data_IF_854595351242
#
_entry.id   IF_854595351242
#
_cell.length_a   1.000
_cell.length_b   1.000
_cell.length_c   1.000
_cell.angle_alpha   90.00
_cell.angle_beta   90.00
_cell.angle_gamma   90.00
#
_symmetry.space_group_name_H-M   'P 1'
#
loop_
_entity.id
_entity.type
_entity.pdbx_description
1 polymer ?
#
# COMPACT_ATOMS: atom_id res chain seq x y z
N UNK A 1 -66.62 5.63 -16.75
CA UNK A 1 -66.57 4.79 -15.71
C UNK A 1 -65.11 4.14 -15.36
N UNK A 2 -65.09 4.09 -13.75
CA UNK A 2 -63.82 4.08 -13.03
C UNK A 2 -62.83 3.05 -13.92
N UNK A 3 -61.73 3.49 -13.50
CA UNK A 3 -60.57 2.78 -13.34
C UNK A 3 -60.04 2.60 -11.77
N UNK A 4 -59.79 1.74 -11.52
CA UNK A 4 -59.48 1.15 -9.68
C UNK A 4 -57.88 1.29 -10.13
N UNK A 5 -57.41 2.27 -9.35
CA UNK A 5 -56.01 2.61 -8.84
C UNK A 5 -55.89 1.22 -7.91
N UNK A 6 -54.93 0.29 -8.18
CA UNK A 6 -54.34 -0.41 -6.94
C UNK A 6 -53.08 0.27 -6.66
N UNK A 7 -53.33 -0.06 -5.13
CA UNK A 7 -52.40 0.78 -4.13
C UNK A 7 -52.03 -0.25 -4.12
N UNK A 8 -50.38 0.24 -3.64
CA UNK A 8 -48.68 -0.66 -3.04
C UNK A 8 -49.02 -1.48 -1.70
N UNK A 9 -48.73 -2.29 -1.76
CA UNK A 9 -48.11 -2.73 -0.84
C UNK A 9 -46.37 -3.71 -0.13
N UNK A 10 -45.32 -2.54 -0.76
CA UNK A 10 -44.09 -3.25 -0.66
C UNK A 10 -43.46 -3.19 0.99
N UNK A 11 -43.81 -4.17 1.33
CA UNK A 11 -42.78 -5.06 2.71
C UNK A 11 -41.71 -4.70 2.34
N UNK A 12 -40.65 -3.87 2.98
CA UNK A 12 -39.15 -4.12 3.46
C UNK A 12 -39.07 -4.25 4.86
N UNK A 13 -38.82 -5.83 4.55
CA UNK A 13 -38.12 -6.04 5.84
C UNK A 13 -36.31 -5.05 6.27
N UNK A 14 -36.51 -4.46 6.96
CA UNK A 14 -35.03 -4.00 8.10
C UNK A 14 -35.20 -5.12 8.73
N UNK A 15 -33.68 -5.94 8.06
CA UNK A 15 -33.00 -6.80 8.69
C UNK A 15 -32.04 -5.64 9.31
N UNK A 16 -32.31 -5.57 10.75
CA UNK A 16 -31.01 -4.86 11.08
C UNK A 16 -29.73 -5.54 11.39
N UNK A 17 -28.97 -5.21 10.23
CA UNK A 17 -27.48 -5.80 10.25
C UNK A 17 -26.46 -4.83 11.03
N UNK A 18 -26.65 -4.92 12.26
CA UNK A 18 -25.83 -4.25 13.16
C UNK A 18 -24.14 -5.13 12.67
N UNK A 19 -23.36 -4.40 12.41
CA UNK A 19 -22.07 -4.75 12.25
C UNK A 19 -21.18 -5.49 13.86
N UNK A 20 -21.60 -6.35 13.61
CA UNK A 20 -20.86 -7.43 15.27
C UNK A 20 -19.02 -6.94 14.67
N UNK A 21 -18.81 -6.06 15.75
CA UNK A 21 -16.89 -5.70 15.77
C UNK A 21 -16.30 -7.38 16.60
N UNK A 22 -16.75 -8.10 15.43
CA UNK A 22 -15.77 -10.07 15.54
C UNK A 22 -14.20 -9.62 15.83
N UNK A 23 -13.57 -10.13 16.41
CA UNK A 23 -12.47 -10.29 16.89
C UNK A 23 -11.32 -10.38 15.86
N UNK A 24 -10.31 -9.43 15.66
CA UNK A 24 -9.43 -9.30 14.43
C UNK A 24 -7.93 -10.29 15.21
N UNK A 25 -8.71 -11.98 15.76
CA UNK A 25 -7.74 -12.60 16.23
C UNK A 25 -7.72 -13.56 15.32
N UNK A 26 -7.00 -13.80 14.19
CA UNK A 26 -6.79 -14.94 12.96
C UNK A 26 -6.38 -14.38 11.40
N UNK A 27 -6.69 -12.90 11.30
CA UNK A 27 -5.94 -12.51 10.28
C UNK A 27 -4.67 -12.57 9.52
N UNK A 28 -3.49 -13.19 10.36
CA UNK A 28 -2.59 -13.30 10.44
C UNK A 28 -1.64 -11.59 9.99
N UNK A 29 -2.19 -10.88 10.14
CA UNK A 29 -1.76 -9.31 10.83
C UNK A 29 -1.04 -9.24 11.59
N UNK A 30 0.12 -8.85 11.64
CA UNK A 30 1.67 -8.66 12.64
C UNK A 30 2.77 -7.41 11.90
N UNK A 31 2.88 -6.58 12.89
CA UNK A 31 3.77 -5.60 12.79
C UNK A 31 4.54 -5.80 11.36
N UNK A 32 5.00 -4.55 10.44
CA UNK A 32 5.93 -4.95 9.48
C UNK A 32 7.41 -4.96 10.14
N UNK A 33 8.08 -6.23 9.26
CA UNK A 33 9.11 -6.42 9.63
C UNK A 33 9.87 -6.56 7.93
N UNK A 34 11.25 -6.46 7.89
CA UNK A 34 12.29 -6.38 6.83
C UNK A 34 12.22 -8.08 6.15
N UNK A 35 12.12 -7.98 4.52
CA UNK A 35 12.13 -9.21 4.25
C UNK A 35 13.25 -10.07 4.51
N UNK A 36 12.86 -11.45 4.87
CA UNK A 36 14.04 -12.27 5.21
C UNK A 36 14.84 -12.89 4.54
N UNK A 37 14.66 -12.14 3.02
CA UNK A 37 15.70 -12.18 2.32
C UNK A 37 16.37 -11.28 1.62
N UNK A 38 16.46 -10.03 2.75
CA UNK A 38 17.08 -8.98 2.07
C UNK A 38 18.65 -8.87 2.02
N UNK A 39 19.06 -9.79 3.14
CA UNK A 39 20.89 -10.16 2.87
C UNK A 39 21.51 -10.83 1.55
N UNK A 40 20.37 -11.21 1.27
CA UNK A 40 21.02 -12.14 -0.08
C UNK A 40 20.37 -11.83 -1.33
N UNK A 41 20.03 -10.04 -1.41
CA UNK A 41 19.16 -9.62 -2.71
C UNK A 41 20.25 -8.20 -3.19
N UNK A 42 20.56 -8.24 -4.59
CA UNK A 42 21.29 -7.29 -4.81
C UNK A 42 20.27 -6.23 -5.31
N UNK A 43 20.77 -5.19 -4.81
CA UNK A 43 19.60 -3.80 -5.18
C UNK A 43 20.05 -3.07 -6.46
N UNK A 44 18.79 -2.86 -6.76
CA UNK A 44 18.95 -2.54 -8.30
C UNK A 44 18.14 -0.82 -8.08
N UNK A 45 18.53 0.00 -8.22
CA UNK A 45 18.53 1.50 -8.29
C UNK A 45 17.83 2.29 -9.66
N UNK A 46 16.88 2.65 -9.18
CA UNK A 46 16.33 3.07 -10.61
C UNK A 46 15.69 4.75 -10.25
N UNK A 47 16.18 5.51 -11.56
CA UNK A 47 16.39 7.02 -11.57
C UNK A 47 14.68 7.08 -11.84
N UNK A 48 14.34 8.60 -12.13
CA UNK A 48 12.90 9.00 -11.95
C UNK A 48 12.20 8.77 -13.30
N UNK A 49 10.84 8.19 -13.36
CA UNK A 49 10.75 7.56 -14.29
C UNK A 49 11.43 6.80 -15.30
N UNK A 50 12.38 5.90 -14.89
CA UNK A 50 12.83 5.08 -15.56
C UNK A 50 12.40 3.45 -15.64
N UNK A 51 12.23 3.16 -16.64
CA UNK A 51 11.41 2.15 -16.97
C UNK A 51 12.75 0.78 -16.84
N UNK A 52 12.37 0.14 -16.10
CA UNK A 52 13.01 -1.43 -16.01
C UNK A 52 13.13 -1.88 -17.43
N UNK A 53 14.37 -2.73 -17.99
CA UNK A 53 14.19 -3.63 -18.86
C UNK A 53 14.11 -4.74 -18.45
N UNK A 54 12.81 -5.93 -18.29
CA UNK A 54 12.52 -6.82 -18.01
C UNK A 54 12.68 -7.67 -17.96
N UNK A 55 13.41 -8.21 -18.98
CA UNK A 55 14.91 -9.21 -19.52
C UNK A 55 16.00 -9.46 -19.00
N UNK A 56 16.48 -7.52 -18.42
CA UNK A 56 17.55 -7.92 -18.06
C UNK A 56 17.58 -7.93 -16.42
N UNK A 57 16.84 -8.23 -15.96
CA UNK A 57 16.48 -8.79 -14.25
C UNK A 57 16.39 -10.04 -14.42
N UNK A 58 17.11 -10.62 -14.02
CA UNK A 58 16.57 -12.42 -13.79
C UNK A 58 16.67 -12.54 -12.50
N UNK A 59 16.90 -11.71 -11.55
CA UNK A 59 17.01 -11.92 -10.01
C UNK A 59 15.82 -12.47 -9.21
N UNK A 60 16.00 -13.21 -8.73
CA UNK A 60 14.98 -14.12 -7.71
C UNK A 60 15.35 -14.22 -6.18
N UNK A 61 15.48 -13.61 -5.48
CA UNK A 61 14.67 -12.57 -5.34
C UNK A 61 14.88 -11.23 -5.83
N UNK A 62 14.10 -10.50 -6.44
CA UNK A 62 14.36 -8.51 -7.05
C UNK A 62 14.19 -8.39 -6.09
N UNK A 63 15.55 -7.34 -5.60
CA UNK A 63 15.25 -6.26 -5.15
C UNK A 63 15.51 -4.91 -5.65
N UNK A 64 14.55 -3.60 -5.62
CA UNK A 64 14.48 -2.20 -6.49
C UNK A 64 14.32 -0.93 -5.65
N UNK A 65 14.66 0.00 -6.04
CA UNK A 65 14.92 1.27 -5.44
C UNK A 65 14.16 1.66 -6.32
N UNK A 66 13.29 2.30 -6.40
CA UNK A 66 12.49 3.72 -7.04
C UNK A 66 12.50 4.80 -6.96
N UNK A 67 13.19 5.74 -7.58
CA UNK A 67 13.16 7.40 -7.45
C UNK A 67 11.95 7.58 -7.81
N UNK A 68 11.24 8.10 -6.77
CA UNK A 68 9.38 9.18 -7.48
C UNK A 68 9.82 10.19 -6.90
N UNK A 69 10.14 11.10 -6.42
CA UNK A 69 10.54 12.24 -5.96
C UNK A 69 10.42 13.41 -6.71
N UNK A 70 10.33 13.73 -8.74
CA UNK A 70 10.30 14.10 -9.03
C UNK A 70 8.62 13.75 -9.98
N UNK A 71 7.62 13.82 -9.00
CA UNK A 71 6.30 13.22 -9.63
C UNK A 71 5.62 14.68 -9.49
N UNK A 72 6.19 16.19 -10.87
CA UNK A 72 6.00 17.40 -10.79
C UNK A 72 4.92 17.51 -12.22
N UNK A 73 3.96 18.55 -11.76
CA UNK A 73 2.99 19.07 -12.90
C UNK A 73 3.87 20.11 -13.49
N UNK A 74 5.03 20.72 -13.03
CA UNK A 74 5.61 21.74 -14.19
C UNK A 74 6.66 21.17 -15.28
N UNK A 75 6.89 20.15 -15.03
CA UNK A 75 8.12 19.17 -15.97
C UNK A 75 7.92 18.18 -16.27
N UNK A 76 6.74 17.56 -16.60
CA UNK A 76 6.33 16.62 -17.04
C UNK A 76 6.46 15.16 -16.20
N UNK A 77 7.07 15.22 -14.57
CA UNK A 77 7.20 14.33 -14.04
C UNK A 77 5.93 13.10 -13.50
N UNK A 78 5.29 13.77 -13.31
CA UNK A 78 3.72 12.97 -13.52
C UNK A 78 3.58 12.32 -14.21
N UNK A 79 3.75 12.43 -15.52
CA UNK A 79 4.03 11.79 -16.74
C UNK A 79 4.71 10.48 -17.09
N UNK A 80 6.01 11.05 -16.87
CA UNK A 80 7.17 10.18 -17.02
C UNK A 80 6.90 8.94 -15.85
N UNK A 81 6.32 9.15 -14.64
CA UNK A 81 6.36 8.70 -13.28
C UNK A 81 4.66 7.17 -14.28
N UNK A 82 3.66 8.09 -14.63
CA UNK A 82 2.45 7.12 -15.17
C UNK A 82 2.81 5.92 -16.25
N UNK A 83 4.02 6.51 -17.21
CA UNK A 83 4.65 5.91 -18.16
C UNK A 83 5.78 4.39 -17.76
N UNK A 84 5.80 4.43 -16.63
CA UNK A 84 6.66 3.83 -16.07
C UNK A 84 6.02 2.70 -15.06
N UNK A 85 5.51 3.33 -14.20
CA UNK A 85 4.70 2.02 -13.78
C UNK A 85 3.81 0.99 -13.97
N UNK A 86 3.31 0.95 -15.44
CA UNK A 86 2.63 -0.46 -15.89
C UNK A 86 4.07 -1.17 -16.14
N UNK A 87 5.37 -0.90 -16.24
CA UNK A 87 6.73 -2.22 -16.55
C UNK A 87 7.47 -2.29 -15.39
N UNK A 88 6.76 -1.58 -14.18
CA UNK A 88 7.49 -1.84 -13.13
C UNK A 88 6.54 -2.49 -12.13
N UNK A 89 5.06 -2.82 -12.68
CA UNK A 89 3.85 -3.64 -11.84
C UNK A 89 4.46 -5.01 -12.41
N UNK A 90 4.60 -4.98 -14.24
CA UNK A 90 5.07 -5.94 -14.67
C UNK A 90 6.27 -6.82 -14.38
N UNK A 91 7.08 -6.17 -14.01
CA UNK A 91 8.39 -6.62 -13.38
C UNK A 91 8.54 -7.55 -12.11
N UNK A 92 7.36 -6.84 -11.25
CA UNK A 92 7.32 -7.59 -9.92
C UNK A 92 6.61 -8.44 -9.79
N UNK A 93 5.55 -8.50 -10.83
CA UNK A 93 4.24 -9.67 -10.90
C UNK A 93 4.96 -10.78 -11.25
N UNK A 94 6.22 -11.01 -11.85
CA UNK A 94 6.69 -11.88 -12.67
C UNK A 94 8.48 -12.98 -11.46
N UNK A 95 7.89 -12.50 -10.26
CA UNK A 95 9.25 -12.53 -9.26
C UNK A 95 8.34 -13.34 -8.30
N UNK A 96 9.01 -14.69 -7.68
CA UNK A 96 8.81 -14.96 -5.99
C UNK A 96 9.03 -14.26 -5.09
N UNK A 97 10.37 -13.76 -4.76
CA UNK A 97 10.19 -13.01 -4.02
C UNK A 97 10.80 -11.40 -4.31
N UNK A 98 10.40 -10.40 -3.79
CA UNK A 98 10.91 -9.05 -4.44
C UNK A 98 10.53 -8.42 -2.99
N UNK A 99 11.41 -7.38 -3.46
CA UNK A 99 11.36 -6.01 -2.12
C UNK A 99 11.73 -4.60 -2.90
N UNK A 100 10.42 -4.03 -3.02
CA UNK A 100 10.39 -2.11 -3.28
C UNK A 100 10.64 -1.28 -2.21
N UNK A 101 11.94 -0.44 -2.63
CA UNK A 101 11.59 0.82 -1.85
C UNK A 101 11.51 2.03 -2.67
N UNK A 102 10.25 2.60 -2.40
CA UNK A 102 10.09 3.74 -3.04
C UNK A 102 10.22 5.21 -2.23
N UNK A 103 10.54 5.91 -2.58
CA UNK A 103 10.96 7.33 -2.68
C UNK A 103 10.04 8.09 -2.97
N UNK A 104 8.85 8.37 -2.47
CA UNK A 104 7.54 9.65 -3.19
C UNK A 104 7.51 10.70 -2.92
N UNK A 105 7.42 11.46 -3.58
CA UNK A 105 6.88 13.25 -3.52
C UNK A 105 6.17 13.76 -4.63
N UNK A 106 5.18 14.39 -4.27
CA UNK A 106 4.53 14.96 -5.29
C UNK A 106 4.73 16.58 -5.06
N UNK A 107 5.26 17.49 -5.82
CA UNK A 107 5.27 18.84 -5.58
C UNK A 107 4.50 19.47 -7.32
N UNK A 108 4.36 20.60 -7.12
CA UNK A 108 3.63 21.49 -7.84
C UNK A 108 4.85 21.94 -9.34
N UNK A 109 5.88 21.94 -8.63
CA UNK A 109 7.43 22.46 -9.29
C UNK A 109 8.64 22.18 -8.78
N UNK A 110 9.64 21.70 -9.31
CA UNK A 110 10.82 21.24 -8.84
C UNK A 110 11.76 21.73 -7.44
N UNK A 111 11.73 21.77 -6.80
CA UNK A 111 12.75 22.28 -5.35
C UNK A 111 11.60 23.05 -4.47
N UNK A 112 10.06 22.73 -5.04
CA UNK A 112 9.01 23.25 -3.70
C UNK A 112 8.85 22.49 -2.56
N UNK A 113 8.17 22.77 -1.85
CA UNK A 113 7.88 21.89 -0.46
C UNK A 113 6.74 20.63 -0.93
N UNK A 114 6.85 19.41 -0.93
CA UNK A 114 6.19 18.75 -1.48
C UNK A 114 4.58 18.56 -0.90
N UNK A 115 3.67 18.92 -1.83
CA UNK A 115 2.55 18.36 -1.21
C UNK A 115 2.34 17.62 -0.68
N UNK A 116 2.64 16.08 -0.87
CA UNK A 116 2.89 14.91 0.15
C UNK A 116 4.02 14.45 -0.59
N UNK A 117 4.89 13.52 0.84
CA UNK A 117 5.63 12.95 0.45
C UNK A 117 6.21 12.03 1.55
N UNK A 118 6.57 10.66 1.25
CA UNK A 118 6.35 9.24 2.18
C UNK A 118 7.69 8.41 1.51
N UNK A 119 8.10 7.44 2.27
CA UNK A 119 9.24 6.64 2.12
C UNK A 119 7.95 5.34 1.95
N UNK A 120 8.03 4.42 1.08
CA UNK A 120 7.40 2.61 0.57
C UNK A 120 8.41 2.27 0.67
N UNK A 121 7.80 0.91 1.54
CA UNK A 121 8.51 -0.42 1.46
C UNK A 121 7.62 -1.34 1.42
N UNK A 122 7.89 -2.58 -0.16
CA UNK A 122 6.85 -3.30 -0.25
C UNK A 122 7.63 -4.86 -0.74
N UNK A 123 7.15 -5.59 0.12
CA UNK A 123 7.80 -7.37 -0.20
C UNK A 123 7.02 -8.25 -0.13
N UNK A 124 7.38 -9.35 -1.01
CA UNK A 124 6.54 -10.23 -0.71
C UNK A 124 7.55 -11.62 -0.90
N UNK A 125 7.11 -12.92 -0.29
CA UNK A 125 7.83 -14.19 -0.64
C UNK A 125 6.22 -15.05 -0.74
N UNK A 126 6.05 -15.54 -2.18
CA UNK A 126 5.19 -16.24 -2.25
C UNK A 126 5.36 -17.84 -2.17
N UNK A 127 6.98 -18.25 -2.42
CA UNK A 127 6.95 -19.50 -1.85
C UNK A 127 6.68 -19.72 -0.13
N UNK A 128 7.01 -19.33 0.85
CA UNK A 128 6.20 -18.83 2.45
C UNK A 128 4.87 -18.48 2.36
N UNK A 129 4.19 -17.42 1.58
CA UNK A 129 3.17 -16.99 2.10
C UNK A 129 2.65 -15.53 2.54
N UNK A 130 4.30 -14.43 2.77
CA UNK A 130 4.52 -13.91 3.32
C UNK A 130 4.39 -12.29 2.29
N UNK A 131 3.57 -11.37 3.26
CA UNK A 131 3.84 -10.05 1.87
C UNK A 131 3.70 -8.88 3.33
N UNK A 132 4.26 -7.68 3.09
CA UNK A 132 4.41 -6.79 3.80
C UNK A 132 4.49 -5.34 3.09
N UNK A 133 3.87 -5.03 3.97
CA UNK A 133 3.91 -2.83 3.28
C UNK A 133 4.30 -1.98 4.27
N UNK A 134 5.16 -1.32 4.20
CA UNK A 134 5.50 -0.03 5.55
C UNK A 134 5.34 1.49 4.24
N UNK A 135 4.39 1.91 4.57
CA UNK A 135 4.76 3.68 5.01
C UNK A 135 5.33 4.43 5.86
N UNK A 136 6.10 5.08 5.51
CA UNK A 136 6.95 6.01 7.05
C UNK A 136 7.67 7.29 6.27
N UNK A 137 7.60 8.12 7.26
CA UNK A 137 8.48 10.03 6.77
C UNK A 137 6.89 10.67 5.92
N UNK A 138 5.29 10.29 6.30
CA UNK A 138 4.81 10.82 5.93
C UNK A 138 4.49 12.17 5.92
N UNK A 139 4.46 12.79 5.14
CA UNK A 139 4.79 14.22 4.79
C UNK A 139 2.95 14.96 4.26
N UNK A 140 2.07 16.45 4.68
CA UNK A 140 1.65 16.78 4.01
C UNK A 140 2.21 18.32 3.95
N UNK A 141 2.16 19.35 2.79
CA UNK A 141 2.78 20.35 2.68
C UNK A 141 4.09 20.25 4.22
N UNK A 142 5.21 19.52 3.88
CA UNK A 142 5.93 19.35 4.95
C UNK A 142 5.71 19.20 6.46
N UNK A 143 4.37 19.44 6.51
CA UNK A 143 3.66 19.15 8.19
C UNK A 143 3.67 17.37 8.12
N UNK A 144 4.33 16.65 8.79
CA UNK A 144 4.64 15.09 9.48
C UNK A 144 2.14 14.98 10.06
N UNK A 145 2.74 14.01 8.67
CA UNK A 145 0.93 13.41 9.44
C UNK A 145 1.05 11.78 9.76
N UNK A 146 1.54 11.99 10.81
CA UNK A 146 1.50 10.66 11.62
C UNK A 146 0.37 10.18 12.18
N UNK A 147 0.40 8.47 12.28
CA UNK A 147 -1.26 8.06 12.59
C UNK A 147 -1.92 8.80 13.87
N UNK A 148 -1.21 9.22 14.95
CA UNK A 148 -1.42 10.23 15.80
C UNK A 148 -2.32 11.59 15.59
N UNK A 149 -1.24 12.09 14.59
CA UNK A 149 -2.33 13.18 14.31
C UNK A 149 -3.18 12.91 13.17
N UNK A 150 -3.69 11.80 12.59
CA UNK A 150 -4.73 11.47 11.88
C UNK A 150 -5.81 11.06 12.73
N UNK A 151 -5.37 10.01 13.56
CA UNK A 151 -6.16 9.54 15.01
C UNK A 151 -6.62 10.95 15.83
N UNK A 152 -6.18 11.89 16.41
CA UNK A 152 -6.28 12.68 16.61
C UNK A 152 -7.62 13.93 15.96
N UNK A 153 -7.09 13.45 14.62
CA UNK A 153 -8.43 14.38 13.86
C UNK A 153 -9.69 13.68 13.35
N UNK A 154 -9.59 12.05 13.55
CA UNK A 154 -10.73 10.96 13.18
C UNK A 154 -11.48 10.95 14.83
N UNK A 155 -11.04 11.39 15.73
CA UNK A 155 -11.11 11.35 16.76
C UNK A 155 -12.72 11.45 17.53
N UNK A 156 -13.04 12.85 17.14
CA UNK A 156 -14.19 13.83 17.19
C UNK A 156 -15.53 12.92 15.97
N UNK A 157 -15.22 11.99 15.18
CA UNK A 157 -15.95 11.46 14.29
C UNK A 157 -16.29 9.93 14.60
N UNK A 158 -14.64 9.16 14.72
CA UNK A 158 -15.32 7.88 15.07
C UNK A 158 -13.91 7.75 15.64
N UNK A 159 -14.51 7.51 17.55
CA UNK A 159 -13.60 7.26 18.54
C UNK A 159 -12.83 5.33 18.11
N UNK A 160 -13.88 5.11 17.58
CA UNK A 160 -13.73 3.18 17.53
C UNK A 160 -12.32 3.19 16.43
N UNK A 161 -12.47 4.31 15.12
CA UNK A 161 -11.35 4.10 13.84
C UNK A 161 -10.31 4.43 14.97
N UNK A 162 -9.87 5.99 15.31
CA UNK A 162 -9.46 6.40 15.87
C UNK A 162 -8.15 5.49 17.23
N UNK A 163 -9.17 4.91 17.99
CA UNK A 163 -8.31 3.55 18.67
C UNK A 163 -7.66 2.26 17.64
N UNK A 164 -8.68 2.32 16.51
CA UNK A 164 -8.03 1.41 15.79
C UNK A 164 -6.36 1.45 15.38
N UNK A 165 -6.72 3.04 14.57
CA UNK A 165 -5.24 3.60 14.07
C UNK A 165 -3.99 3.71 15.10
N UNK A 166 -4.51 3.81 16.21
CA UNK A 166 -3.22 3.97 17.43
C UNK A 166 -2.68 2.72 17.93
N UNK A 167 -3.63 1.59 17.81
CA UNK A 167 -3.14 0.23 18.42
C UNK A 167 -2.39 -0.13 16.70
N UNK A 168 -2.90 0.31 15.59
CA UNK A 168 -2.12 -0.22 14.60
C UNK A 168 -0.76 0.22 14.51
N UNK A 169 -1.04 1.92 14.88
CA UNK A 169 0.45 2.35 15.04
C UNK A 169 1.51 2.22 15.88
N UNK A 170 1.17 1.12 16.48
CA UNK A 170 1.96 0.49 18.01
C UNK A 170 3.00 -0.60 17.13
N UNK A 171 2.61 -1.11 16.10
CA UNK A 171 3.34 -1.89 15.06
C UNK A 171 4.15 -1.25 14.46
N UNK A 172 3.74 0.31 14.27
CA UNK A 172 4.67 1.32 12.93
C UNK A 172 3.35 1.54 12.20
N UNK A 173 4.25 2.31 11.05
CA UNK A 173 3.19 3.04 10.30
C UNK A 173 3.24 1.57 8.71
N UNK A 174 2.86 0.67 9.24
CA UNK A 174 3.19 -0.13 8.39
C UNK A 174 2.56 -1.81 8.99
N UNK A 175 2.44 -3.07 7.88
CA UNK A 175 1.87 -4.02 8.81
C UNK A 175 2.75 -5.35 7.48
N UNK A 176 2.62 -6.62 7.96
CA UNK A 176 2.69 -7.70 7.38
C UNK A 176 2.09 -9.09 7.35
N UNK A 177 1.47 -9.45 6.35
CA UNK A 177 0.77 -10.41 6.48
C UNK A 177 1.26 -12.10 6.33
N UNK A 178 1.57 -12.66 7.37
CA UNK A 178 1.61 -14.35 7.42
C UNK A 178 0.87 -15.30 7.43
N UNK A 179 0.35 -15.99 6.13
CA UNK A 179 -0.15 -16.85 6.03
C UNK A 179 0.34 -18.26 6.29
N UNK A 180 1.18 -18.62 6.28
CA UNK A 180 1.75 -19.79 6.85
C UNK A 180 1.65 -21.06 5.88
N UNK A 181 0.94 -20.36 4.17
CA UNK A 181 1.11 -21.50 3.30
C UNK A 181 1.37 -20.45 2.28
N UNK A 182 2.12 -21.31 0.97
CA UNK A 182 2.85 -20.76 0.07
C UNK A 182 1.36 -20.19 -0.84
N UNK A 183 1.76 -18.81 -1.36
CA UNK A 183 0.55 -18.12 -2.32
C UNK A 183 1.19 -18.44 -3.68
N UNK A 184 2.06 -19.39 -4.04
CA UNK A 184 2.77 -19.63 -5.25
C UNK A 184 3.17 -20.78 -4.80
N UNK A 185 3.07 -22.25 -5.12
CA UNK A 185 3.64 -23.48 -4.93
C UNK A 185 4.58 -23.81 -6.18
N UNK A 186 5.03 -23.16 -7.36
CA UNK A 186 5.91 -23.27 -7.89
C UNK A 186 7.19 -22.41 -7.56
N UNK A 187 7.15 -21.60 -6.46
CA UNK A 187 8.17 -20.44 -6.34
C UNK A 187 8.66 -21.48 -4.85
N UNK A 188 9.82 -21.67 -5.01
CA UNK A 188 11.12 -21.74 -3.95
C UNK A 188 10.52 -21.51 -2.38
N UNK A 189 10.64 -22.56 -1.38
CA UNK A 189 10.09 -21.83 0.11
C UNK A 189 11.63 -21.27 0.50
#
# INVERSE_FOLDING_TARGET
MRRPALIVAALLLAAGLTPSAADAEGTGLVPYYAPPFADSCTVHAFGEGEIPNLTALPDDPLCVDYAKRNITVSNGGAIAFLLAEPARFALAGTKCRYWQQDHWSVQLAPGMTPIIRWDGSYWWDLGTGQIAARLSGLTIAGQPATIARAAAYIAPYSPALAAYFLRYGTGGDGGALNLGLPLNPLCPR
#
